data_IF_082579833596
#
_entry.id   IF_082579833596
#
_cell.length_a   1.000
_cell.length_b   1.000
_cell.length_c   1.000
_cell.angle_alpha   90.00
_cell.angle_beta   90.00
_cell.angle_gamma   90.00
#
_symmetry.space_group_name_H-M   'P 1'
#
loop_
_entity.id
_entity.type
_entity.pdbx_description
1 polymer ?
#
# COMPACT_ATOMS: atom_id res chain seq x y z
N UNK A 1 -19.14 -29.14 12.56
CA UNK A 1 -18.14 -28.25 11.64
C UNK A 1 -18.52 -26.65 11.88
N UNK A 2 -18.46 -26.18 12.87
CA UNK A 2 -18.62 -24.82 13.41
C UNK A 2 -17.40 -24.22 13.59
N UNK A 3 -16.12 -24.79 13.80
CA UNK A 3 -15.14 -24.57 13.81
C UNK A 3 -13.99 -23.65 12.00
N UNK A 4 -14.51 -24.39 11.32
CA UNK A 4 -13.94 -24.36 10.34
C UNK A 4 -14.73 -22.26 9.85
N UNK A 5 -15.94 -21.96 9.77
CA UNK A 5 -16.86 -20.88 10.10
C UNK A 5 -16.24 -19.68 10.54
N UNK A 6 -15.88 -20.31 12.25
CA UNK A 6 -15.46 -19.45 12.69
C UNK A 6 -14.10 -19.07 12.59
N UNK A 7 -13.51 -19.68 12.49
CA UNK A 7 -11.82 -19.48 11.84
C UNK A 7 -11.94 -18.57 10.57
N UNK A 8 -12.82 -18.58 9.60
CA UNK A 8 -12.74 -17.90 8.65
C UNK A 8 -13.55 -16.63 8.43
N UNK A 9 -14.28 -16.47 9.70
CA UNK A 9 -14.90 -15.17 9.84
C UNK A 9 -13.66 -14.52 11.07
N UNK A 10 -13.07 -14.95 11.68
CA UNK A 10 -12.45 -14.30 12.29
C UNK A 10 -11.10 -14.04 11.76
N UNK A 11 -10.17 -14.70 10.69
CA UNK A 11 -9.79 -13.68 9.17
C UNK A 11 -10.25 -12.63 8.84
N UNK A 12 -11.33 -12.87 8.14
CA UNK A 12 -12.08 -11.63 7.49
C UNK A 12 -12.56 -10.47 8.43
N UNK A 13 -12.70 -11.17 9.61
CA UNK A 13 -12.59 -9.70 10.64
C UNK A 13 -11.18 -9.07 10.62
N UNK A 14 -10.07 -9.80 10.69
CA UNK A 14 -8.87 -9.31 11.08
C UNK A 14 -8.57 -8.32 9.92
N UNK A 15 -9.04 -8.85 8.34
CA UNK A 15 -8.33 -8.18 7.07
C UNK A 15 -9.30 -7.07 7.08
N UNK A 16 -10.94 -7.11 7.38
CA UNK A 16 -11.37 -5.83 7.12
C UNK A 16 -10.66 -4.64 8.24
N UNK A 17 -10.87 -4.87 9.37
CA UNK A 17 -10.19 -4.36 10.34
C UNK A 17 -8.87 -3.58 10.05
N UNK A 18 -7.79 -4.14 9.51
CA UNK A 18 -6.54 -3.73 8.70
C UNK A 18 -6.92 -2.63 7.71
N UNK A 19 -8.07 -3.08 6.97
CA UNK A 19 -8.53 -2.10 5.83
C UNK A 19 -9.18 -1.09 5.95
N UNK A 20 -9.60 -1.08 7.65
CA UNK A 20 -10.12 0.22 8.01
C UNK A 20 -8.75 1.11 8.71
N UNK A 21 -8.32 0.32 9.22
CA UNK A 21 -7.07 1.17 10.05
C UNK A 21 -5.97 1.25 9.67
N UNK A 22 -5.52 2.73 8.89
CA UNK A 22 -4.13 3.01 8.36
C UNK A 22 -3.25 2.33 8.94
N UNK A 23 -2.54 2.37 10.30
CA UNK A 23 -1.21 2.36 10.48
C UNK A 23 -1.41 0.83 10.99
N UNK A 24 -2.79 0.31 11.44
CA UNK A 24 -2.49 -1.07 11.99
C UNK A 24 -1.75 -2.32 11.14
N UNK A 25 -0.72 -2.47 11.20
CA UNK A 25 0.37 -3.67 10.55
C UNK A 25 -0.31 -4.75 10.75
N UNK A 26 -0.51 -5.37 9.59
CA UNK A 26 -0.63 -7.00 10.41
C UNK A 26 0.83 -7.43 9.71
N UNK A 27 1.13 -8.31 10.73
CA UNK A 27 2.02 -8.77 10.72
C UNK A 27 1.95 -10.40 9.56
N UNK A 28 2.35 -10.21 8.54
CA UNK A 28 2.39 -10.96 7.23
C UNK A 28 2.99 -12.95 7.98
N UNK A 29 3.78 -12.80 8.67
CA UNK A 29 4.27 -14.10 9.15
C UNK A 29 3.36 -14.82 10.32
N UNK A 30 2.37 -13.96 11.24
CA UNK A 30 1.13 -14.53 11.38
C UNK A 30 -0.05 -14.97 10.88
N UNK A 31 -0.44 -14.41 9.76
CA UNK A 31 -1.22 -15.49 9.08
C UNK A 31 -1.19 -16.82 8.59
N UNK A 32 -1.97 -17.66 9.35
CA UNK A 32 -2.32 -19.18 9.03
C UNK A 32 -3.66 -19.41 8.87
N UNK A 33 -4.04 -19.77 7.53
CA UNK A 33 -5.11 -19.47 6.91
C UNK A 33 -6.01 -20.96 7.29
N UNK A 34 -7.09 -20.49 7.77
CA UNK A 34 -8.25 -21.82 8.20
C UNK A 34 -7.98 -23.24 7.16
N UNK A 35 -8.41 -24.17 8.29
CA UNK A 35 -8.52 -25.50 7.55
C UNK A 35 -9.70 -25.77 6.29
N UNK A 36 -9.36 -26.34 5.27
CA UNK A 36 -10.71 -26.04 4.46
C UNK A 36 -11.33 -24.94 3.77
N UNK A 37 -11.89 -25.26 2.65
CA UNK A 37 -12.38 -24.06 1.51
C UNK A 37 -13.23 -23.00 2.91
N UNK A 38 -13.61 -21.68 2.02
CA UNK A 38 -13.85 -20.92 2.52
C UNK A 38 -15.58 -20.91 2.57
N UNK A 39 -16.12 -21.35 3.30
CA UNK A 39 -17.74 -21.11 3.37
C UNK A 39 -18.29 -20.33 2.38
N UNK A 40 -19.23 -21.21 1.52
CA UNK A 40 -20.25 -20.36 0.70
C UNK A 40 -20.39 -19.36 1.02
N UNK A 41 -21.08 -18.88 2.18
CA UNK A 41 -22.40 -18.11 3.17
C UNK A 41 -20.88 -16.93 3.09
N UNK A 42 -19.60 -17.27 3.25
CA UNK A 42 -18.97 -15.82 3.57
C UNK A 42 -17.89 -15.79 1.80
N UNK A 43 -18.37 -16.49 0.64
CA UNK A 43 -17.75 -15.92 -0.35
C UNK A 43 -17.64 -14.68 -0.76
N UNK A 44 -19.23 -14.25 -0.60
CA UNK A 44 -19.74 -12.66 -0.58
C UNK A 44 -18.45 -11.81 -0.19
N UNK A 45 -18.76 -12.01 1.19
CA UNK A 45 -17.44 -11.24 1.61
C UNK A 45 -15.97 -11.14 1.61
N UNK A 46 -15.84 -12.57 1.19
CA UNK A 46 -14.12 -12.39 0.79
C UNK A 46 -13.90 -11.69 -0.26
N UNK A 47 -14.85 -11.72 -1.31
CA UNK A 47 -14.86 -11.06 -2.72
C UNK A 47 -14.74 -9.43 -2.50
N UNK A 48 -15.45 -9.00 -1.39
CA UNK A 48 -15.19 -7.94 -1.24
C UNK A 48 -14.19 -6.73 -0.57
N UNK A 49 -13.78 -8.07 0.18
CA UNK A 49 -11.91 -7.79 0.90
C UNK A 49 -11.66 -8.00 -0.17
N UNK A 50 -11.26 -8.50 -0.99
CA UNK A 50 -10.13 -9.21 -2.02
C UNK A 50 -10.33 -7.82 -2.77
N UNK A 51 -11.15 -7.29 -3.23
CA UNK A 51 -11.67 -6.33 -3.78
C UNK A 51 -11.33 -4.52 -3.74
N UNK A 52 -11.13 -4.34 -2.11
CA UNK A 52 -11.03 -3.49 -1.69
C UNK A 52 -9.02 -3.38 -0.80
N UNK A 53 -8.74 -4.66 -0.94
CA UNK A 53 -7.42 -4.88 -0.62
C UNK A 53 -6.75 -4.53 -2.43
N UNK A 54 -6.93 -5.14 -3.26
CA UNK A 54 -6.49 -4.62 -4.72
C UNK A 54 -6.55 -3.41 -5.19
N UNK A 55 -7.62 -2.61 -5.05
CA UNK A 55 -7.86 -1.26 -4.67
C UNK A 55 -6.48 -0.37 -3.98
N UNK A 56 -6.41 -0.46 -2.78
CA UNK A 56 -5.06 -0.18 -2.10
C UNK A 56 -4.15 -0.77 -2.59
N UNK A 57 -4.03 -1.22 -2.97
CA UNK A 57 -2.45 -2.05 -3.31
C UNK A 57 -2.04 -1.21 -4.95
N UNK A 58 -3.46 -0.75 -5.80
CA UNK A 58 -2.94 -0.16 -6.90
C UNK A 58 -2.97 1.75 -6.57
N UNK A 59 -3.59 1.88 -5.72
CA UNK A 59 -3.40 3.55 -4.81
C UNK A 59 -1.88 3.79 -4.27
N UNK A 60 -1.46 2.91 -3.62
CA UNK A 60 -0.56 2.20 -3.43
C UNK A 60 0.87 2.34 -4.11
N UNK A 61 0.84 1.63 -5.08
CA UNK A 61 1.86 1.58 -6.37
C UNK A 61 1.67 2.51 -7.03
N UNK A 62 0.28 3.53 -7.09
CA UNK A 62 0.52 4.81 -8.14
C UNK A 62 1.32 6.04 -7.46
N UNK A 63 0.97 5.99 -5.65
CA UNK A 63 1.69 7.15 -5.12
C UNK A 63 3.21 6.74 -5.37
N UNK A 64 3.59 5.41 -4.51
CA UNK A 64 5.09 5.54 -5.09
C UNK A 64 5.80 5.55 -6.34
N UNK A 65 4.83 5.21 -6.98
CA UNK A 65 5.76 6.06 -8.82
C UNK A 65 5.72 7.18 -8.83
N UNK A 66 4.43 8.37 -8.26
CA UNK A 66 4.45 9.79 -8.23
C UNK A 66 5.60 10.13 -7.46
N UNK A 67 6.03 9.51 -6.26
CA UNK A 67 7.09 9.68 -5.30
C UNK A 67 8.35 9.59 -5.99
N UNK A 68 8.13 8.71 -6.41
CA UNK A 68 9.95 8.25 -7.41
C UNK A 68 10.13 9.40 -8.13
N UNK A 69 9.32 9.85 -8.95
CA UNK A 69 9.23 10.68 -10.30
C UNK A 69 9.70 11.86 -9.43
N UNK A 70 8.69 12.49 -8.51
CA UNK A 70 9.21 14.00 -7.23
C UNK A 70 11.16 13.35 -7.12
N UNK A 71 11.34 12.50 -6.64
CA UNK A 71 13.17 12.71 -6.31
C UNK A 71 13.42 12.38 -7.26
N UNK A 72 13.38 11.51 -8.21
CA UNK A 72 14.60 12.12 -9.74
C UNK A 72 14.25 13.04 -10.29
N UNK A 73 12.99 14.46 -10.15
CA UNK A 73 13.08 15.60 -10.50
C UNK A 73 14.24 16.65 -9.65
N UNK A 74 14.21 16.00 -8.46
CA UNK A 74 14.74 16.94 -7.36
C UNK A 74 16.44 16.66 -7.65
N UNK A 75 16.72 15.22 -7.48
CA UNK A 75 18.24 14.94 -8.23
C UNK A 75 18.84 15.72 -9.64
N UNK A 76 17.88 16.12 -10.14
CA UNK A 76 18.30 16.72 -11.65
C UNK A 76 18.31 18.31 -11.30
N UNK A 77 17.76 18.88 -10.58
CA UNK A 77 18.21 20.54 -10.25
C UNK A 77 20.13 20.73 -10.02
N UNK A 78 20.93 21.12 -10.53
CA UNK A 78 21.78 21.24 -10.16
C UNK A 78 22.21 21.65 -8.93
N UNK A 79 22.81 21.31 -7.80
CA UNK A 79 23.39 21.76 -6.56
C UNK A 79 24.57 22.48 -6.97
N UNK A 80 24.34 23.74 -7.80
CA UNK A 80 25.56 24.90 -7.90
C UNK A 80 26.11 25.51 -6.70
N UNK A 81 27.44 25.14 -6.58
CA UNK A 81 27.71 25.75 -5.21
C UNK A 81 27.48 27.30 -5.00
N UNK A 82 26.80 27.63 -4.06
CA UNK A 82 26.33 29.15 -4.12
C UNK A 82 27.16 29.72 -3.82
N UNK A 83 28.16 29.65 -3.56
CA UNK A 83 29.64 30.36 -3.02
C UNK A 83 30.09 31.01 -4.09
N UNK A 84 30.12 30.46 -5.56
CA UNK A 84 30.98 31.69 -6.72
C UNK A 84 29.75 32.60 -7.36
N UNK A 85 29.95 33.73 -7.43
CA UNK A 85 29.47 35.00 -8.20
C UNK A 85 29.37 34.79 -9.61
N UNK A 86 28.82 34.31 -10.35
CA UNK A 86 28.60 34.33 -12.01
C UNK A 86 28.67 35.52 -12.35
N UNK A 87 29.77 36.29 -12.39
CA UNK A 87 29.61 37.32 -13.67
C UNK A 87 29.05 36.83 -15.08
N UNK A 88 28.16 37.51 -15.37
CA UNK A 88 27.56 37.43 -16.84
C UNK A 88 27.83 38.68 -17.62
N UNK A 89 29.32 38.18 -18.35
CA UNK A 89 29.78 39.39 -19.35
C UNK A 89 28.55 39.35 -20.41
N UNK A 90 28.08 40.86 -20.57
CA UNK A 90 27.01 41.06 -21.69
C UNK A 90 27.28 42.07 -22.33
N UNK A 91 27.97 41.47 -23.86
CA UNK A 91 28.83 42.03 -24.13
C UNK A 91 27.65 43.44 -25.36
N UNK A 92 27.76 44.45 -25.34
CA UNK A 92 27.03 45.16 -25.73
C UNK A 92 26.89 45.77 -27.19
#
# INVERSE_FOLDING_TARGET
>A
MPDNLTEWLAVLEQFERALDAADDALDPQAFEPPSGPIPDELRARAEAVLARQQLMIGGLTASRAHVAREIAALRRVPSGRQDVPIYLDVEG
#
